data_IF_089526819661
#
_entry.id   IF_089526819661
#
_cell.length_a   1.000
_cell.length_b   1.000
_cell.length_c   1.000
_cell.angle_alpha   90.00
_cell.angle_beta   90.00
_cell.angle_gamma   90.00
#
_symmetry.space_group_name_H-M   'P 1'
#
loop_
_entity.id
_entity.type
_entity.pdbx_description
1 polymer ?
#
# COMPACT_ATOMS: atom_id res chain seq x y z
N UNK A 1 25.44 -0.06 -13.34
CA UNK A 1 24.12 -0.34 -12.88
C UNK A 1 23.82 0.34 -11.40
N UNK A 2 24.79 0.18 -10.32
CA UNK A 2 24.54 1.42 -9.27
C UNK A 2 23.60 2.14 -9.66
N UNK A 3 24.15 3.06 -10.53
CA UNK A 3 23.64 4.71 -10.65
C UNK A 3 22.50 4.57 -11.58
N UNK A 4 21.98 3.75 -12.29
CA UNK A 4 20.86 3.34 -12.66
C UNK A 4 19.52 3.13 -11.70
N UNK A 5 20.39 2.34 -11.16
CA UNK A 5 19.32 2.04 -10.02
C UNK A 5 18.65 2.77 -8.98
N UNK A 6 19.39 3.83 -8.53
CA UNK A 6 19.24 4.78 -7.66
C UNK A 6 18.83 6.10 -8.51
N UNK A 7 18.63 6.13 -9.73
CA UNK A 7 17.61 7.21 -10.30
C UNK A 7 16.59 6.89 -10.58
N UNK A 8 16.29 5.40 -10.89
CA UNK A 8 15.22 5.20 -11.02
C UNK A 8 14.18 5.21 -9.46
N UNK A 9 14.82 4.62 -8.63
CA UNK A 9 14.38 4.57 -7.57
C UNK A 9 13.81 6.05 -6.84
N UNK A 10 15.01 7.43 -7.42
CA UNK A 10 14.59 8.57 -7.33
C UNK A 10 13.36 8.85 -7.86
N UNK A 11 12.89 9.10 -8.90
CA UNK A 11 12.33 8.64 -9.96
C UNK A 11 10.92 8.08 -9.62
N UNK A 12 10.67 7.27 -9.18
CA UNK A 12 9.27 6.41 -8.27
C UNK A 12 9.17 7.08 -7.31
N UNK A 13 10.16 7.53 -6.03
CA UNK A 13 9.91 8.38 -5.39
C UNK A 13 9.41 9.48 -5.24
N UNK A 14 9.79 10.24 -6.46
CA UNK A 14 9.14 11.52 -6.98
C UNK A 14 6.95 11.78 -7.83
N UNK A 15 7.13 10.03 -8.40
CA UNK A 15 5.30 9.97 -8.41
C UNK A 15 4.66 9.46 -7.04
N UNK A 16 5.85 9.18 -5.96
CA UNK A 16 4.85 8.81 -4.96
C UNK A 16 4.82 9.96 -3.82
N UNK A 17 5.83 10.91 -4.00
CA UNK A 17 5.18 12.28 -3.44
C UNK A 17 4.26 13.08 -4.15
N UNK A 18 3.64 13.03 -5.83
CA UNK A 18 3.05 13.53 -6.06
C UNK A 18 2.02 12.58 -5.74
N UNK A 19 1.11 11.32 -5.73
CA UNK A 19 0.70 10.88 -5.50
C UNK A 19 -0.64 10.48 -3.84
N UNK A 20 1.43 10.90 -3.02
CA UNK A 20 0.92 11.12 -2.06
C UNK A 20 0.29 12.53 -1.65
N UNK A 21 0.54 13.58 -1.95
CA UNK A 21 0.46 15.06 -2.11
C UNK A 21 -1.08 15.17 -3.04
N UNK A 22 -1.16 14.26 -3.59
CA UNK A 22 -2.78 14.27 -5.03
C UNK A 22 -4.14 13.29 -3.34
N UNK A 23 -3.36 12.74 -2.73
CA UNK A 23 -4.83 12.02 -1.85
C UNK A 23 -4.40 12.41 -0.72
N UNK A 24 -3.49 13.65 0.04
CA UNK A 24 -3.84 14.37 0.94
C UNK A 24 -4.62 15.38 0.92
N UNK A 25 -3.96 15.86 0.01
CA UNK A 25 -4.14 17.35 -0.22
C UNK A 25 -5.19 17.32 -1.34
N UNK A 26 -4.97 17.05 -2.47
CA UNK A 26 -5.56 17.49 -4.01
C UNK A 26 -7.30 16.75 -3.81
N UNK A 27 -7.46 15.62 -3.62
CA UNK A 27 -8.86 15.18 -3.51
C UNK A 27 -9.81 15.71 -2.54
N UNK A 28 -9.16 16.07 -1.11
CA UNK A 28 -9.72 16.55 0.41
C UNK A 28 -10.43 18.06 0.03
N UNK A 29 -9.52 18.39 -0.76
CA UNK A 29 -9.42 20.18 -1.18
C UNK A 29 -10.36 20.29 -2.66
N UNK A 30 -9.92 19.83 -3.18
CA UNK A 30 -10.97 19.41 -4.53
C UNK A 30 -12.53 19.42 -3.85
N UNK A 31 -12.72 18.00 -2.84
CA UNK A 31 -13.84 17.75 -2.39
C UNK A 31 -14.56 19.30 -1.42
N UNK A 32 -14.06 20.06 -0.97
CA UNK A 32 -13.85 20.86 0.51
C UNK A 32 -14.61 22.08 -0.34
N UNK A 33 -13.56 22.65 -1.58
CA UNK A 33 -13.52 23.41 -2.38
C UNK A 33 -14.67 23.78 -3.32
N UNK A 34 -14.82 22.63 -3.60
CA UNK A 34 -15.84 22.62 -5.17
C UNK A 34 -16.82 21.45 -4.99
N UNK A 35 -16.62 20.15 -4.48
CA UNK A 35 -17.84 19.69 -4.69
C UNK A 35 -19.26 19.54 -3.20
N UNK A 36 -18.55 20.32 -2.20
CA UNK A 36 -19.17 20.76 -1.42
C UNK A 36 -20.21 21.62 -1.38
N UNK A 37 -19.91 22.74 -1.72
CA UNK A 37 -20.52 23.67 -1.79
C UNK A 37 -21.47 23.48 -3.00
N UNK A 38 -21.33 22.40 -4.18
CA UNK A 38 -22.39 21.91 -4.94
C UNK A 38 -23.67 21.28 -4.63
N UNK A 39 -23.82 20.80 -3.30
CA UNK A 39 -24.59 20.01 -2.61
C UNK A 39 -24.16 18.20 -2.74
N UNK A 40 -22.85 18.28 -3.43
CA UNK A 40 -22.23 16.72 -3.37
C UNK A 40 -22.46 16.20 -1.70
N UNK A 41 -22.14 16.94 -0.50
CA UNK A 41 -22.40 16.22 0.97
C UNK A 41 -23.64 15.44 1.18
N UNK A 42 -24.68 16.46 0.70
CA UNK A 42 -25.98 16.03 0.78
C UNK A 42 -26.94 15.02 -0.26
N UNK A 43 -26.20 14.88 -1.42
CA UNK A 43 -26.40 14.04 -2.74
C UNK A 43 -26.10 12.69 -2.13
N UNK A 44 -24.88 12.89 -1.09
CA UNK A 44 -23.79 11.48 -0.95
C UNK A 44 -25.31 11.06 1.08
N UNK A 45 -25.13 12.05 1.38
CA UNK A 45 -26.48 11.52 2.46
C UNK A 45 -27.37 11.20 2.12
N UNK A 46 -27.82 11.41 1.10
CA UNK A 46 -29.45 11.05 0.15
C UNK A 46 -28.88 9.43 -0.30
N UNK A 47 -28.19 8.92 -0.66
CA UNK A 47 -27.61 7.52 -1.23
C UNK A 47 -27.63 7.03 0.01
N UNK A 48 -26.30 7.19 1.18
CA UNK A 48 -27.08 6.45 2.49
C UNK A 48 -27.90 6.10 2.76
N UNK A 49 -29.06 7.02 2.75
CA UNK A 49 -30.72 6.73 3.33
C UNK A 49 -30.98 6.21 2.24
N UNK A 50 -30.55 5.49 1.28
CA UNK A 50 -31.05 4.71 0.07
C UNK A 50 -31.80 5.56 -1.23
N UNK A 51 -31.85 6.66 -1.08
CA UNK A 51 -32.15 7.95 -2.00
C UNK A 51 -31.67 7.71 -3.43
N UNK A 52 -31.25 6.65 -3.82
CA UNK A 52 -30.15 6.99 -4.70
C UNK A 52 -30.39 8.01 -5.85
N UNK A 53 -32.04 8.03 -6.23
CA UNK A 53 -32.30 9.41 -7.38
C UNK A 53 -32.02 10.46 -7.11
N UNK A 54 -31.62 10.92 -5.63
CA UNK A 54 -31.52 12.82 -5.57
C UNK A 54 -29.55 12.16 -5.94
N UNK A 55 -28.87 11.56 -5.63
CA UNK A 55 -27.51 10.76 -6.03
C UNK A 55 -27.46 10.96 -6.96
N UNK A 56 -27.86 10.30 -8.06
CA UNK A 56 -28.08 10.37 -9.49
C UNK A 56 -28.31 11.45 -10.33
N UNK A 57 -29.14 12.45 -10.05
CA UNK A 57 -29.95 13.83 -9.89
C UNK A 57 -28.55 14.65 -10.19
N UNK A 58 -28.17 14.70 -8.66
CA UNK A 58 -26.86 15.62 -8.52
C UNK A 58 -25.72 15.49 -9.78
N UNK A 59 -25.54 13.73 -9.91
CA UNK A 59 -24.64 13.10 -10.56
C UNK A 59 -24.76 14.07 -12.10
N UNK A 60 -26.16 13.54 -12.46
CA UNK A 60 -26.24 14.53 -14.03
C UNK A 60 -26.31 15.97 -14.02
N UNK A 61 -26.10 16.47 -13.02
CA UNK A 61 -25.86 17.90 -13.06
C UNK A 61 -24.62 18.36 -13.25
N UNK A 62 -23.72 17.33 -12.10
CA UNK A 62 -22.71 17.77 -11.92
C UNK A 62 -21.38 16.64 -12.64
N UNK A 63 -21.65 16.09 -13.53
CA UNK A 63 -21.05 14.95 -14.43
C UNK A 63 -19.09 15.67 -14.08
N UNK A 64 -19.06 16.53 -14.71
CA UNK A 64 -17.82 16.90 -14.93
C UNK A 64 -17.09 17.23 -13.51
N UNK A 65 -17.45 17.86 -12.70
CA UNK A 65 -17.09 17.65 -11.07
C UNK A 65 -16.96 16.65 -10.84
N UNK A 66 -17.60 15.96 -11.01
CA UNK A 66 -17.39 14.37 -10.20
C UNK A 66 -16.60 13.24 -10.95
N UNK A 67 -16.51 13.80 -12.39
CA UNK A 67 -15.34 12.52 -13.20
C UNK A 67 -14.13 13.30 -13.30
N UNK A 68 -13.58 14.29 -13.16
CA UNK A 68 -12.16 14.97 -12.49
C UNK A 68 -12.09 14.81 -11.04
N UNK A 69 -13.12 14.64 -9.85
CA UNK A 69 -12.37 14.15 -8.29
C UNK A 69 -12.37 12.66 -8.47
N UNK A 70 -13.30 12.15 -9.63
CA UNK A 70 -12.61 10.53 -9.52
C UNK A 70 -11.45 10.11 -10.07
N UNK A 71 -11.35 10.97 -11.36
CA UNK A 71 -9.87 10.95 -11.90
C UNK A 71 -8.79 11.36 -11.29
N UNK A 72 -9.25 12.08 -10.39
CA UNK A 72 -7.51 12.46 -9.14
C UNK A 72 -7.63 11.72 -8.51
N UNK A 73 -8.54 11.21 -7.78
CA UNK A 73 -8.26 9.80 -6.70
C UNK A 73 -7.42 9.00 -7.84
N UNK A 74 -7.83 8.37 -9.08
CA UNK A 74 -7.35 7.29 -9.79
C UNK A 74 -5.69 7.64 -10.18
N UNK A 75 -5.53 9.06 -10.32
CA UNK A 75 -4.23 9.30 -10.96
C UNK A 75 -3.33 9.27 -10.14
N UNK A 76 -3.67 9.25 -8.84
CA UNK A 76 -3.43 9.38 -7.50
C UNK A 76 -2.71 7.84 -6.81
N UNK A 77 -3.61 7.25 -7.12
CA UNK A 77 -3.33 5.36 -7.31
C UNK A 77 -2.57 4.85 -8.09
N UNK A 78 -2.38 5.65 -9.22
CA UNK A 78 -1.89 4.80 -10.42
C UNK A 78 -0.23 5.28 -9.99
N UNK A 79 0.10 6.76 -9.46
CA UNK A 79 0.98 7.37 -9.35
C UNK A 79 2.13 5.53 -8.49
N UNK A 80 1.15 5.55 -7.24
CA UNK A 80 1.54 4.99 -6.42
C UNK A 80 1.53 3.19 -7.04
N UNK A 81 1.57 2.86 -8.28
CA UNK A 81 1.10 1.27 -8.90
C UNK A 81 2.52 0.77 -8.49
N UNK A 82 3.54 1.40 -8.69
CA UNK A 82 5.48 0.42 -8.83
C UNK A 82 5.51 0.56 -7.09
N UNK A 83 5.33 1.13 -6.25
CA UNK A 83 5.04 1.21 -5.04
C UNK A 83 5.55 -0.17 -4.14
N UNK A 84 4.49 -1.14 -4.63
CA UNK A 84 5.30 -2.21 -3.58
C UNK A 84 6.31 -3.08 -4.06
N UNK A 85 6.42 -3.39 -5.46
CA UNK A 85 8.02 -3.85 -6.29
C UNK A 85 8.80 -2.41 -5.34
N UNK A 86 9.07 -1.63 -5.27
CA UNK A 86 10.18 -0.55 -4.87
C UNK A 86 10.51 -1.15 -3.57
N UNK A 87 9.58 -1.39 -2.57
CA UNK A 87 9.75 -1.63 -1.43
C UNK A 87 10.37 -3.32 -1.34
N UNK A 88 9.75 -3.86 -2.09
CA UNK A 88 10.42 -5.27 -2.26
C UNK A 88 11.98 -5.25 -2.65
N UNK A 89 12.18 -4.38 -3.54
CA UNK A 89 13.66 -4.36 -3.63
C UNK A 89 14.35 -3.45 -2.67
N UNK A 90 14.20 -2.49 -2.14
CA UNK A 90 14.92 -2.01 -0.81
C UNK A 90 15.28 -2.66 0.19
N UNK A 91 13.86 -3.65 0.44
CA UNK A 91 14.12 -4.56 1.87
C UNK A 91 15.06 -5.57 1.16
N UNK A 92 14.62 -6.18 0.11
CA UNK A 92 15.96 -7.34 -0.43
C UNK A 92 17.42 -6.54 -0.42
N UNK A 93 17.36 -5.50 -0.86
CA UNK A 93 19.02 -4.64 -0.92
C UNK A 93 19.16 -4.72 0.82
N UNK A 94 18.39 -4.40 1.58
CA UNK A 94 18.94 -4.00 3.23
C UNK A 94 19.17 -5.58 3.16
N UNK A 95 18.46 -6.58 3.35
CA UNK A 95 19.04 -7.65 3.10
C UNK A 95 20.13 -8.61 3.17
N UNK A 96 20.55 -8.15 2.01
CA UNK A 96 21.82 -8.58 1.30
C UNK A 96 23.45 -7.61 1.87
N UNK A 97 22.82 -6.69 2.31
CA UNK A 97 23.47 -5.25 2.86
C UNK A 97 23.57 -5.58 4.49
N UNK A 98 22.77 -6.29 5.03
CA UNK A 98 23.09 -6.40 6.63
C UNK A 98 23.84 -7.82 7.02
N UNK A 99 23.95 -8.48 5.65
CA UNK A 99 24.52 -9.60 5.75
C UNK A 99 26.01 -9.87 5.78
N UNK A 100 26.21 -8.84 4.88
CA UNK A 100 27.58 -8.38 4.26
C UNK A 100 28.71 -7.71 5.69
N UNK A 101 27.99 -6.86 6.21
CA UNK A 101 28.29 -6.06 7.72
C UNK A 101 27.92 -7.47 8.80
N UNK A 102 27.53 -7.98 8.90
CA UNK A 102 27.18 -9.46 9.79
C UNK A 102 28.32 -10.42 9.83
N UNK A 103 28.56 -11.03 8.46
CA UNK A 103 29.47 -11.68 7.99
C UNK A 103 30.95 -11.29 8.43
N UNK A 104 31.10 -9.62 7.67
CA UNK A 104 32.19 -8.80 8.21
C UNK A 104 32.58 -8.82 9.58
N UNK A 105 31.81 -8.71 10.22
CA UNK A 105 31.81 -8.21 12.35
C UNK A 105 32.37 -9.37 12.83
N UNK A 106 31.37 -10.77 12.28
CA UNK A 106 31.95 -12.20 12.89
C UNK A 106 33.35 -12.68 12.61
N UNK A 107 33.49 -12.36 11.33
CA UNK A 107 35.17 -12.32 10.73
C UNK A 107 36.16 -11.69 11.61
N UNK A 108 35.61 -10.19 11.72
CA UNK A 108 36.78 -9.10 12.48
C UNK A 108 36.78 -9.85 14.14
N UNK A 109 35.49 -9.83 14.60
CA UNK A 109 35.21 -10.84 15.92
C UNK A 109 35.82 -11.96 15.84
N UNK A 110 36.20 -12.75 15.12
CA UNK A 110 36.71 -14.28 14.89
C UNK A 110 38.12 -14.19 14.73
N UNK A 111 38.76 -12.86 14.20
CA UNK A 111 40.23 -12.60 14.10
C UNK A 111 40.65 -11.52 15.47
N UNK A 112 39.88 -11.42 16.54
CA UNK A 112 40.55 -11.10 17.08
C UNK A 112 40.61 -11.85 18.77
N UNK A 113 40.29 -12.91 18.74
CA UNK A 113 40.38 -14.04 19.34
C UNK A 113 40.71 -15.46 18.54
N UNK A 114 42.29 -15.53 18.69
CA UNK A 114 42.69 -16.76 18.22
C UNK A 114 44.44 -16.07 17.76
N UNK A 115 45.21 -16.49 19.00
CA UNK A 115 46.59 -16.50 18.91
C UNK A 115 46.55 -18.46 18.56
N UNK A 116 46.77 -19.36 17.31
CA UNK A 116 46.82 -19.95 17.46
C UNK A 116 48.06 -21.77 18.16
N UNK A 117 47.26 -21.72 18.87
CA UNK A 117 47.80 -23.67 19.44
C UNK A 117 47.15 -24.31 18.31
N UNK A 118 48.43 -24.95 18.11
CA UNK A 118 48.47 -25.87 17.20
C UNK A 118 48.34 -27.37 17.97
N UNK A 119 46.81 -28.07 18.20
CA UNK A 119 46.44 -29.58 18.02
C UNK A 119 45.32 -30.06 17.88
N UNK A 120 44.61 -29.28 17.24
CA UNK A 120 43.41 -29.79 17.00
C UNK A 120 42.79 -30.18 15.44
N UNK A 121 43.60 -30.91 14.93
CA UNK A 121 43.57 -31.54 13.73
C UNK A 121 42.71 -32.66 13.43
N UNK A 122 41.71 -33.08 14.33
CA UNK A 122 40.89 -34.35 14.12
C UNK A 122 39.38 -34.17 14.60
N UNK A 123 38.50 -34.08 13.85
CA UNK A 123 37.37 -34.79 13.76
C UNK A 123 36.21 -33.68 12.93
N UNK A 124 36.98 -34.04 11.27
CA UNK A 124 35.77 -34.61 10.07
C UNK A 124 34.97 -35.68 10.54
N UNK A 125 33.88 -35.86 10.27
CA UNK A 125 33.28 -37.03 10.06
C UNK A 125 32.28 -37.68 10.85
N UNK A 126 31.20 -37.07 11.35
CA UNK A 126 29.90 -37.86 11.21
C UNK A 126 28.50 -36.95 11.54
N UNK A 127 27.60 -37.44 10.45
CA UNK A 127 25.99 -37.11 10.53
C UNK A 127 25.50 -36.16 11.68
N UNK A 128 24.78 -35.54 11.75
CA UNK A 128 23.34 -35.39 12.73
C UNK A 128 22.73 -34.96 11.87
N UNK A 129 21.48 -35.61 11.69
CA UNK A 129 20.43 -35.23 11.01
C UNK A 129 19.63 -33.58 11.32
N UNK A 130 19.28 -33.62 10.70
CA UNK A 130 18.56 -32.05 10.70
C UNK A 130 17.32 -31.84 11.74
N UNK A 131 17.60 -31.89 12.80
CA UNK A 131 16.66 -31.61 13.77
C UNK A 131 15.81 -30.71 13.45
N UNK A 132 14.60 -31.33 13.59
CA UNK A 132 13.18 -30.57 13.01
C UNK A 132 13.08 -29.43 14.17
N UNK A 133 13.19 -28.27 14.83
CA UNK A 133 13.25 -27.33 15.57
C UNK A 133 11.79 -27.92 16.36
N UNK A 134 12.13 -28.18 17.88
CA UNK A 134 11.01 -29.04 18.06
C UNK A 134 10.57 -27.91 19.57
N UNK A 135 10.90 -26.73 19.75
CA UNK A 135 10.61 -25.48 20.36
C UNK A 135 10.03 -24.25 19.70
N UNK A 136 8.90 -23.71 20.08
CA UNK A 136 8.11 -22.89 19.40
C UNK A 136 9.22 -21.38 18.95
N UNK A 137 10.31 -21.43 19.97
CA UNK A 137 11.41 -20.14 20.67
C UNK A 137 12.34 -20.42 19.22
N UNK A 138 12.56 -22.03 18.85
CA UNK A 138 13.81 -22.00 17.29
C UNK A 138 12.90 -22.23 16.65
N UNK A 139 11.69 -22.57 16.09
CA UNK A 139 10.76 -21.96 15.06
C UNK A 139 10.47 -20.62 14.35
N UNK A 140 10.38 -19.73 15.47
CA UNK A 140 10.61 -18.08 15.35
C UNK A 140 11.86 -17.61 15.14
N UNK A 141 12.91 -18.63 15.76
CA UNK A 141 14.49 -17.93 15.27
C UNK A 141 15.07 -19.04 14.29
N UNK A 142 14.04 -20.19 13.43
CA UNK A 142 14.62 -20.13 12.05
C UNK A 142 14.07 -18.86 10.97
N UNK A 143 15.11 -18.27 10.82
CA UNK A 143 14.81 -16.80 9.45
C UNK A 143 13.67 -17.59 8.51
N UNK A 144 12.82 -16.65 8.88
CA UNK A 144 11.76 -17.15 7.64
C UNK A 144 11.78 -16.79 6.24
N UNK A 145 11.99 -17.16 5.09
CA UNK A 145 12.80 -16.62 4.12
C UNK A 145 12.15 -15.95 3.49
N UNK A 146 12.48 -14.49 3.56
CA UNK A 146 11.41 -13.45 3.76
C UNK A 146 11.14 -13.52 2.20
N UNK A 147 12.35 -13.63 1.67
CA UNK A 147 11.98 -13.44 0.15
C UNK A 147 10.52 -13.85 -0.30
N UNK A 148 9.87 -14.81 0.48
CA UNK A 148 8.30 -15.42 -0.47
C UNK A 148 7.74 -14.67 -0.30
N UNK A 149 7.63 -14.38 1.26
CA UNK A 149 6.27 -12.81 1.42
C UNK A 149 6.52 -12.39 1.30
N UNK A 150 8.22 -11.23 0.86
CA UNK A 150 8.18 -10.39 0.34
C UNK A 150 7.43 -9.78 -1.40
N UNK A 151 7.79 -11.33 -1.97
CA UNK A 151 7.16 -11.33 -3.19
C UNK A 151 5.70 -11.26 -3.38
N UNK A 152 5.07 -12.25 -1.81
CA UNK A 152 3.68 -12.26 -1.78
C UNK A 152 2.96 -10.78 -1.60
N UNK A 153 3.89 -10.33 -0.85
CA UNK A 153 3.20 -8.61 -0.42
C UNK A 153 3.47 -7.90 -1.65
N UNK A 154 4.85 -7.76 -2.70
CA UNK A 154 4.62 -7.34 -3.59
C UNK A 154 3.20 -7.40 -4.53
N UNK A 155 3.30 -8.48 -5.27
CA UNK A 155 2.05 -9.02 -5.98
C UNK A 155 0.80 -8.51 -5.25
N UNK A 156 0.78 -9.12 -4.07
CA UNK A 156 -0.52 -8.46 -3.29
C UNK A 156 -1.21 -7.20 -3.64
N UNK A 157 0.01 -6.09 -3.18
CA UNK A 157 0.38 -4.67 -3.14
C UNK A 157 -0.36 -3.83 -4.18
N UNK A 158 0.19 -4.80 -5.79
CA UNK A 158 0.33 -4.13 -6.96
C UNK A 158 -1.46 -4.41 -7.06
N UNK A 159 -1.89 -6.04 -7.54
CA UNK A 159 -2.91 -6.00 -7.50
C UNK A 159 -3.92 -5.63 -6.90
N UNK A 160 -3.71 -5.15 -5.49
CA UNK A 160 -4.94 -4.31 -4.68
C UNK A 160 -4.77 -3.12 -5.19
N UNK A 161 -4.16 -2.36 -5.36
CA UNK A 161 -3.91 -1.15 -5.87
C UNK A 161 -4.82 -1.29 -7.65
N UNK A 162 -4.67 -2.24 -8.21
CA UNK A 162 -4.92 -2.05 -9.63
C UNK A 162 -6.75 -2.39 -9.49
N UNK A 163 -6.61 -3.03 -8.64
CA UNK A 163 -8.47 -3.73 -8.14
C UNK A 163 -8.92 -2.31 -8.06
N UNK A 164 -8.60 -0.97 -7.27
CA UNK A 164 -8.87 0.14 -6.56
C UNK A 164 -9.27 0.91 -7.61
N UNK A 165 -8.56 1.16 -8.86
CA UNK A 165 -8.12 1.77 -9.76
C UNK A 165 -9.12 1.64 -10.50
N UNK A 166 -8.95 0.22 -10.97
CA UNK A 166 -10.31 -0.43 -12.03
C UNK A 166 -11.06 -0.43 -11.69
N UNK A 167 -11.84 -1.25 -10.39
CA UNK A 167 -13.15 -0.97 -9.23
C UNK A 167 -13.40 0.54 -9.70
N UNK A 168 -12.35 1.96 -9.17
CA UNK A 168 -13.28 3.00 -9.51
C UNK A 168 -13.77 3.14 -10.39
N UNK A 169 -13.10 3.18 -11.62
CA UNK A 169 -12.55 3.30 -13.17
C UNK A 169 -14.29 2.69 -13.36
N UNK A 170 -14.34 1.71 -13.52
CA UNK A 170 -15.89 0.66 -13.94
C UNK A 170 -17.17 1.51 -13.07
N UNK A 171 -16.75 1.69 -11.91
CA UNK A 171 -18.30 2.59 -11.14
C UNK A 171 -18.28 3.55 -11.62
N UNK A 172 -17.32 4.64 -12.09
CA UNK A 172 -17.44 6.14 -12.46
C UNK A 172 -18.12 5.67 -13.98
N UNK A 173 -17.61 5.26 -14.84
CA UNK A 173 -17.75 5.18 -16.55
C UNK A 173 -19.31 4.66 -16.12
N UNK A 174 -20.09 3.54 -15.49
CA UNK A 174 -21.09 3.55 -15.34
C UNK A 174 -21.79 4.14 -14.59
N UNK A 175 -21.76 4.95 -13.62
CA UNK A 175 -22.34 6.03 -12.84
C UNK A 175 -22.53 7.22 -13.77
N UNK A 176 -21.46 7.73 -14.93
CA UNK A 176 -21.79 8.43 -15.75
C UNK A 176 -22.29 8.22 -16.29
N UNK A 177 -22.75 6.83 -17.38
CA UNK A 177 -23.29 6.86 -18.47
C UNK A 177 -25.00 6.44 -17.70
N UNK A 178 -25.12 5.93 -16.51
CA UNK A 178 -26.90 5.98 -16.10
C UNK A 178 -26.77 7.41 -15.92
N UNK A 179 -25.92 8.71 -15.46
CA UNK A 179 -26.27 9.92 -14.87
C UNK A 179 -26.69 10.52 -16.42
N UNK A 180 -25.63 10.09 -17.27
CA UNK A 180 -26.65 11.49 -18.78
C UNK A 180 -28.09 10.86 -19.07
N UNK A 181 -28.23 9.75 -19.22
CA UNK A 181 -29.78 9.61 -19.36
C UNK A 181 -30.75 9.67 -18.38
N UNK A 182 -30.56 10.00 -17.27
CA UNK A 182 -30.95 10.06 -16.30
C UNK A 182 -32.29 11.41 -16.05
N UNK A 183 -33.50 11.34 -15.95
CA UNK A 183 -34.22 12.70 -15.79
C UNK A 183 -35.10 12.30 -14.25
N UNK A 184 -35.29 13.59 -14.31
CA UNK A 184 -36.09 13.47 -12.34
C UNK A 184 -37.23 12.76 -12.03
N UNK A 185 -37.76 12.48 -13.21
CA UNK A 185 -39.19 11.64 -13.46
C UNK A 185 -38.87 10.07 -13.59
N UNK A 186 -37.69 9.65 -13.67
CA UNK A 186 -37.61 8.11 -14.46
C UNK A 186 -36.96 7.22 -12.68
N UNK A 187 -37.85 6.49 -12.99
CA UNK A 187 -37.27 5.57 -11.62
C UNK A 187 -36.04 4.83 -12.30
N UNK A 188 -35.58 4.76 -11.24
CA UNK A 188 -33.53 4.11 -11.25
C UNK A 188 -34.05 2.73 -11.26
N UNK A 189 -33.24 2.20 -12.58
CA UNK A 189 -33.33 0.50 -12.57
C UNK A 189 -32.49 -0.11 -11.41
N UNK A 190 -33.55 -1.30 -10.57
CA UNK A 190 -32.86 -2.21 -9.52
C UNK A 190 -31.00 -2.30 -9.69
N UNK A 191 -31.53 -2.42 -10.55
CA UNK A 191 -29.30 -3.13 -11.43
C UNK A 191 -28.77 -1.90 -11.24
N UNK A 192 -28.88 -0.55 -10.68
CA UNK A 192 -27.90 0.18 -10.64
C UNK A 192 -27.51 0.33 -9.13
N UNK A 193 -28.07 0.17 -8.16
CA UNK A 193 -27.42 -0.42 -6.70
C UNK A 193 -26.43 -1.19 -7.16
N UNK A 194 -26.86 -3.00 -7.58
CA UNK A 194 -25.79 -3.57 -7.42
C UNK A 194 -24.77 -3.59 -8.46
N UNK A 195 -24.78 -2.58 -9.07
CA UNK A 195 -23.78 -2.80 -10.52
C UNK A 195 -22.98 -1.81 -9.27
N UNK A 196 -23.25 -1.08 -8.74
CA UNK A 196 -22.69 0.29 -8.08
C UNK A 196 -21.97 -0.47 -6.44
N UNK A 197 -23.07 -1.43 -5.90
CA UNK A 197 -21.92 -2.27 -4.98
C UNK A 197 -21.21 -2.87 -5.04
N UNK A 198 -21.29 -3.75 -6.47
CA UNK A 198 -20.23 -4.90 -6.95
C UNK A 198 -18.14 -4.07 -7.21
N UNK A 199 -18.90 -2.86 -7.85
CA UNK A 199 -17.58 -2.17 -7.82
C UNK A 199 -17.33 -1.58 -6.86
N UNK A 200 -17.81 -1.59 -5.84
CA UNK A 200 -17.53 -0.93 -4.17
C UNK A 200 -17.12 -2.13 -3.80
N UNK A 201 -17.45 -3.65 -3.75
CA UNK A 201 -16.65 -4.80 -2.97
C UNK A 201 -15.68 -4.64 -3.43
N UNK A 202 -15.32 -4.53 -4.85
CA UNK A 202 -14.36 -5.25 -5.61
C UNK A 202 -12.99 -4.19 -5.17
N UNK A 203 -13.52 -2.80 -4.85
CA UNK A 203 -12.33 -1.65 -5.16
C UNK A 203 -11.87 -1.68 -3.77
N UNK A 204 -12.59 -1.56 -2.26
CA UNK A 204 -12.66 -1.18 -0.84
C UNK A 204 -12.36 -2.46 -0.57
N UNK A 205 -12.83 -3.64 -0.64
CA UNK A 205 -13.21 -4.45 0.29
C UNK A 205 -12.04 -5.93 -0.60
N UNK A 206 -12.02 -6.15 -1.62
CA UNK A 206 -11.31 -7.26 -2.47
C UNK A 206 -9.59 -6.20 -2.71
N UNK A 207 -9.91 -5.59 -3.27
CA UNK A 207 -8.67 -4.58 -3.28
C UNK A 207 -7.92 -3.86 -1.86
N UNK A 208 -8.78 -3.37 -1.55
CA UNK A 208 -8.08 -3.27 0.14
C UNK A 208 -7.93 -3.94 0.80
N UNK A 209 -8.09 -5.20 1.06
CA UNK A 209 -7.67 -6.30 2.06
C UNK A 209 -6.42 -6.95 1.43
N UNK A 210 -6.01 -6.72 -0.26
CA UNK A 210 -4.65 -6.85 -0.71
C UNK A 210 -3.64 -6.23 -0.69
N UNK A 211 -3.80 -4.68 -0.58
CA UNK A 211 -3.61 -3.52 -0.17
C UNK A 211 -2.63 -3.83 1.57
N UNK A 212 -3.77 -3.81 2.28
CA UNK A 212 -3.36 -3.96 3.86
C UNK A 212 -2.48 -5.26 3.88
N UNK A 213 -3.04 -6.82 3.03
CA UNK A 213 -2.22 -7.99 3.33
C UNK A 213 -0.73 -7.49 3.08
N UNK A 214 -0.23 -6.72 2.08
CA UNK A 214 0.76 -5.61 1.56
C UNK A 214 1.59 -5.19 2.39
N UNK A 215 0.58 -4.28 3.06
CA UNK A 215 1.34 -3.67 4.02
C UNK A 215 1.68 -4.04 5.39
N UNK A 216 1.28 -5.01 5.74
CA UNK A 216 1.32 -5.72 6.88
C UNK A 216 2.62 -7.10 6.63
N UNK A 217 2.46 -7.43 5.62
CA UNK A 217 3.71 -7.78 5.61
C UNK A 217 4.98 -7.39 4.97
N UNK A 218 4.99 -6.42 4.38
CA UNK A 218 6.08 -5.09 4.43
C UNK A 218 6.69 -4.49 5.80
N UNK A 219 5.07 -4.17 6.69
CA UNK A 219 5.65 -3.35 8.00
C UNK A 219 6.26 -4.98 8.65
N UNK A 220 5.43 -6.13 9.28
CA UNK A 220 6.13 -6.94 9.93
C UNK A 220 7.39 -7.34 9.47
N UNK A 221 8.43 -7.22 8.08
CA UNK A 221 9.41 -7.79 7.41
C UNK A 221 10.47 -6.59 8.05
N UNK A 222 9.93 -5.26 7.88
CA UNK A 222 10.83 -4.21 8.18
C UNK A 222 10.96 -4.14 9.70
N UNK A 223 10.02 -4.36 10.49
CA UNK A 223 10.01 -4.23 12.04
C UNK A 223 10.83 -5.50 12.33
N UNK A 224 10.83 -6.64 12.08
CA UNK A 224 11.15 -7.93 12.46
C UNK A 224 13.06 -7.85 11.98
N UNK A 225 13.17 -7.30 10.82
CA UNK A 225 14.81 -6.94 10.50
C UNK A 225 15.71 -6.26 11.17
N UNK A 226 14.46 -5.29 12.29
CA UNK A 226 15.39 -4.31 12.97
C UNK A 226 16.51 -3.16 12.23
N UNK A 227 16.70 -3.61 11.10
CA UNK A 227 18.07 -2.79 10.12
C UNK A 227 17.51 -1.45 10.20
N UNK A 228 18.29 -0.65 11.09
CA UNK A 228 18.47 1.05 10.70
C UNK A 228 19.28 1.24 9.54
N UNK A 229 19.86 0.84 8.81
CA UNK A 229 21.08 0.93 7.55
C UNK A 229 20.73 2.09 7.25
N UNK A 230 19.58 2.12 6.62
CA UNK A 230 18.87 3.59 6.08
C UNK A 230 17.35 3.83 5.55
N UNK A 231 16.55 4.72 6.19
CA UNK A 231 16.97 6.21 7.18
C UNK A 231 17.01 5.78 8.74
N UNK A 232 17.03 5.68 9.61
CA UNK A 232 17.14 6.12 10.81
C UNK A 232 15.56 5.80 11.82
N UNK A 233 14.79 6.14 10.41
CA UNK A 233 12.90 6.03 10.97
C UNK A 233 12.77 5.10 10.72
N UNK A 234 13.30 3.31 9.29
CA UNK A 234 12.93 2.48 8.52
C UNK A 234 11.87 2.20 9.49
N UNK A 235 12.34 1.48 11.05
CA UNK A 235 11.58 0.65 11.62
C UNK A 235 9.94 1.05 11.86
N UNK A 236 10.07 2.82 12.15
CA UNK A 236 9.00 3.80 12.41
C UNK A 236 7.90 3.41 11.11
N UNK A 237 8.37 3.49 9.91
CA UNK A 237 8.13 3.66 8.73
C UNK A 237 7.17 2.15 8.63
N UNK A 238 7.59 0.74 9.05
CA UNK A 238 7.12 -0.45 9.56
C UNK A 238 5.56 -0.72 10.19
N UNK A 239 6.01 -0.01 11.23
CA UNK A 239 4.89 0.55 12.59
C UNK A 239 4.18 1.15 12.13
N UNK A 240 4.06 2.28 10.74
CA UNK A 240 2.81 2.77 10.80
C UNK A 240 2.81 2.07 9.56
N UNK A 241 2.79 1.29 8.74
CA UNK A 241 2.49 0.15 7.41
C UNK A 241 1.61 -0.95 8.16
N UNK A 242 1.90 -1.86 9.54
CA UNK A 242 0.92 -2.66 10.06
C UNK A 242 -0.31 -1.85 10.49
N UNK A 243 -0.38 -0.53 11.20
CA UNK A 243 -1.12 0.24 11.27
C UNK A 243 -1.93 0.66 10.43
N UNK A 244 -1.82 1.22 9.08
CA UNK A 244 -2.49 0.99 8.17
C UNK A 244 -3.10 -0.13 7.42
N UNK A 245 -2.26 -1.45 7.51
CA UNK A 245 -3.02 -2.36 7.04
C UNK A 245 -4.60 -2.72 7.91
N UNK A 246 -4.10 -2.32 9.76
CA UNK A 246 -5.47 -2.32 10.44
C UNK A 246 -6.38 -1.72 10.44
N UNK A 247 -6.59 -0.06 9.90
CA UNK A 247 -7.41 0.24 9.68
C UNK A 247 -8.09 0.05 7.75
N UNK A 248 -6.80 -0.30 6.78
CA UNK A 248 -7.80 -1.09 5.72
C UNK A 248 -8.58 -2.29 6.05
N UNK A 249 -8.19 -3.23 6.99
CA UNK A 249 -8.64 -4.23 7.45
C UNK A 249 -9.78 -3.63 7.95
N UNK A 250 -9.98 -3.23 9.09
CA UNK A 250 -11.27 -2.39 9.32
C UNK A 250 -12.23 -1.74 8.17
N UNK A 251 -11.75 -0.98 7.56
CA UNK A 251 -12.66 -0.57 6.26
C UNK A 251 -13.25 -1.16 5.39
N UNK A 252 -12.67 -2.60 5.30
CA UNK A 252 -12.80 -3.19 4.06
C UNK A 252 -14.18 -4.18 4.41
N UNK A 253 -13.43 -4.85 5.96
CA UNK A 253 -14.92 -5.29 6.75
C UNK A 253 -15.96 -4.47 6.98
N UNK A 254 -16.45 -2.86 7.34
CA UNK A 254 -17.31 -2.16 7.13
C UNK A 254 -17.78 -2.14 5.87
N UNK A 255 -17.18 -1.95 4.80
CA UNK A 255 -17.53 -1.64 3.42
C UNK A 255 -18.47 -3.06 3.34
N UNK A 256 -17.76 -4.27 3.43
CA UNK A 256 -18.32 -5.43 3.30
C UNK A 256 -19.47 -6.00 3.93
N UNK A 257 -19.97 -5.46 5.23
CA UNK A 257 -20.99 -5.47 6.14
C UNK A 257 -22.22 -4.51 5.04
N UNK A 258 -22.18 -3.56 4.82
CA UNK A 258 -22.85 -2.40 4.23
C UNK A 258 -22.23 -1.62 2.82
N UNK A 259 -22.22 -2.13 1.85
CA UNK A 259 -21.57 -2.10 0.02
C UNK A 259 -22.52 -0.83 -0.36
N UNK A 260 -23.66 -0.70 -0.03
CA UNK A 260 -24.52 -0.03 -0.41
C UNK A 260 -24.22 1.44 -0.51
N UNK A 261 -23.69 1.49 0.92
CA UNK A 261 -23.11 3.30 1.43
C UNK A 261 -21.64 3.63 0.94
N UNK A 262 -21.23 2.96 -0.04
CA UNK A 262 -19.45 3.39 -0.77
C UNK A 262 -18.26 3.50 -0.11
N UNK A 263 -18.42 3.87 1.36
CA UNK A 263 -17.57 4.42 2.25
C UNK A 263 -18.21 4.08 3.56
N UNK A 264 -17.01 3.35 4.18
CA UNK A 264 -16.60 3.17 5.64
C UNK A 264 -16.82 4.42 6.55
N UNK A 265 -16.52 4.36 7.74
CA UNK A 265 -16.06 5.60 8.52
C UNK A 265 -14.44 5.33 9.00
N UNK A 266 -13.97 4.11 8.39
CA UNK A 266 -12.49 3.80 8.60
C UNK A 266 -11.61 4.46 7.32
N UNK A 267 -12.46 4.39 5.74
CA UNK A 267 -12.02 4.50 4.92
C UNK A 267 -11.18 5.61 4.60
N UNK A 268 -11.81 6.40 5.02
CA UNK A 268 -11.16 7.98 4.54
C UNK A 268 -9.56 8.08 5.82
N UNK A 269 -10.00 7.63 6.82
CA UNK A 269 -8.45 7.87 7.73
C UNK A 269 -7.62 6.40 7.36
N UNK A 270 -7.95 5.57 6.76
CA UNK A 270 -7.19 4.76 5.55
C UNK A 270 -6.38 5.29 4.95
N UNK A 271 -6.92 5.96 3.89
CA UNK A 271 -6.40 6.45 2.91
C UNK A 271 -5.63 7.92 2.48
N UNK A 272 -5.73 8.12 4.10
CA UNK A 272 -4.84 10.02 4.84
C UNK A 272 -3.75 8.90 5.06
N UNK A 273 -3.56 7.78 5.95
CA UNK A 273 -3.07 7.43 6.91
C UNK A 273 -1.65 6.67 5.51
N UNK A 274 -2.65 6.09 4.15
CA UNK A 274 -1.96 6.04 3.26
C UNK A 274 -0.89 6.64 2.92
N UNK A 275 -1.59 8.14 2.40
CA UNK A 275 -1.29 8.84 1.68
C UNK A 275 -0.15 9.54 2.64
N UNK A 276 0.03 9.01 3.82
CA UNK A 276 1.28 10.44 4.31
C UNK A 276 2.11 8.99 4.70
N UNK A 277 2.08 7.83 4.79
CA UNK A 277 2.94 6.77 4.57
C UNK A 277 3.51 7.02 3.40
N UNK A 278 2.85 6.67 2.19
CA UNK A 278 3.62 6.86 0.65
C UNK A 278 4.34 8.26 0.46
N UNK A 279 3.34 9.73 0.95
CA UNK A 279 4.33 10.46 0.86
C UNK A 279 5.74 10.85 1.84
N UNK A 280 5.46 9.59 2.94
CA UNK A 280 6.73 9.51 3.53
C UNK A 280 8.11 8.62 2.65
N UNK A 281 7.79 7.36 2.72
CA UNK A 281 8.65 6.90 1.83
C UNK A 281 9.00 7.35 0.89
N UNK A 282 7.90 8.56 0.00
CA UNK A 282 8.80 9.51 -1.11
C UNK A 282 9.59 10.09 -1.26
N UNK A 283 9.87 10.74 0.04
CA UNK A 283 10.37 11.81 0.51
C UNK A 283 11.91 11.25 0.87
N UNK A 284 11.74 9.93 1.61
CA UNK A 284 13.13 9.31 1.56
C UNK A 284 13.41 9.44 0.63
N UNK A 285 13.23 8.32 -0.76
CA UNK A 285 13.54 8.18 -1.66
C UNK A 285 14.09 9.32 -2.76
N UNK A 286 13.48 10.55 -2.66
CA UNK A 286 13.65 11.60 -3.49
C UNK A 286 15.27 12.03 -3.42
N UNK A 287 15.41 11.85 -1.93
CA UNK A 287 16.70 12.23 -0.86
C UNK A 287 17.61 11.82 -1.49
N UNK A 288 17.81 10.54 -2.07
CA UNK A 288 18.91 9.78 -2.81
C UNK A 288 19.33 10.75 -3.92
N UNK A 289 21.09 11.07 -3.25
CA UNK A 289 21.66 11.52 -4.34
C UNK A 289 22.10 10.55 -4.93
N UNK A 290 22.54 10.40 -6.50
CA UNK A 290 23.46 9.79 -7.17
C UNK A 290 25.12 10.14 -7.30
N UNK A 291 25.87 9.55 -6.80
CA UNK A 291 26.71 9.82 -6.63
C UNK A 291 27.82 10.90 -8.26
N UNK A 292 28.64 11.65 -7.64
CA UNK A 292 28.89 12.64 -9.03
C UNK A 292 29.67 11.29 -10.03
N UNK A 293 29.66 12.14 -11.50
CA UNK A 293 30.56 11.03 -12.38
C UNK A 293 31.83 11.66 -12.11
N UNK A 294 32.62 10.35 -11.11
CA UNK A 294 33.86 10.82 -11.78
C UNK A 294 34.06 10.52 -13.06
#
# INVERSE_FOLDING_TARGET
MRRTFLTRLRINGSYYVLGGLLLLLGAPLYQWLWLLPHGYGEALAAANRGQLAVYVLWLHLHVWSFAFYRLLQMVAFALTLSLPFTLFRIIVAQEVLGRDEGEGAEAAAAAGETSPSADDQQRETAASDKLLPQTAEELLAIPWRGKGFAVIAAWSGMLGILLLVLGNLASTVYQIGVARTFTAEAALTPTFALVVEICTLVSNTAGGLLVALATLLFGVIIVRSGLQLWPPLWVALGYVAILLALFLIGSAVQVALAPASGQAFLTTPAFLLFALWTLWLGLILVRLRPAPAS
#
